data_IF_933133348842
#
_entry.id   IF_933133348842
#
_cell.length_a   1.000
_cell.length_b   1.000
_cell.length_c   1.000
_cell.angle_alpha   90.00
_cell.angle_beta   90.00
_cell.angle_gamma   90.00
#
_symmetry.space_group_name_H-M   'P 1'
#
loop_
_entity.id
_entity.type
_entity.pdbx_description
1 polymer ?
#
# COMPACT_ATOMS: atom_id res chain seq x y z
N UNK A 1 12.46 -0.40 -8.66
CA UNK A 1 12.15 -0.94 -7.61
C UNK A 1 10.68 -1.22 -7.11
N UNK A 2 10.33 -1.69 -6.34
CA UNK A 2 8.91 -2.26 -6.10
C UNK A 2 8.59 -0.97 -4.70
N UNK A 3 7.16 -0.64 -4.97
CA UNK A 3 6.99 0.24 -3.79
C UNK A 3 5.29 -0.64 -2.99
N UNK A 4 5.50 -1.03 -2.24
CA UNK A 4 4.15 -1.20 -1.37
C UNK A 4 4.24 -0.76 -0.40
N UNK A 5 2.53 0.09 -0.99
CA UNK A 5 1.22 0.97 -0.32
C UNK A 5 0.31 0.54 0.39
N UNK A 6 0.30 0.97 1.67
CA UNK A 6 -0.86 0.33 2.24
C UNK A 6 -1.50 1.54 2.71
N UNK A 7 -2.98 1.47 2.08
CA UNK A 7 -4.10 2.32 2.33
C UNK A 7 -5.30 1.90 2.62
N UNK A 8 -6.15 2.71 3.25
CA UNK A 8 -7.82 2.20 3.33
C UNK A 8 -8.47 2.72 1.97
N UNK A 9 -9.20 2.10 1.57
CA UNK A 9 -9.93 2.41 0.35
C UNK A 9 -11.16 3.67 0.93
N UNK A 10 -11.38 3.89 1.52
CA UNK A 10 -12.13 5.09 2.20
C UNK A 10 -11.57 6.42 1.98
N UNK A 11 -11.97 7.59 0.98
CA UNK A 11 -11.29 7.95 1.35
C UNK A 11 -11.25 9.76 2.45
N UNK A 12 -12.19 9.70 3.19
CA UNK A 12 -12.13 9.88 4.31
C UNK A 12 -12.75 11.71 4.10
N UNK A 13 -12.61 12.16 4.93
CA UNK A 13 -13.04 13.51 4.95
C UNK A 13 -12.16 14.69 4.43
N UNK A 14 -10.78 14.41 4.38
CA UNK A 14 -9.39 15.59 4.06
C UNK A 14 -9.24 15.37 2.85
N UNK A 15 -9.25 16.24 1.81
CA UNK A 15 -9.26 16.25 0.55
C UNK A 15 -7.38 16.46 0.32
N UNK A 16 -7.02 16.47 1.12
CA UNK A 16 -5.53 16.88 1.15
C UNK A 16 -4.94 15.18 0.70
N UNK A 17 -5.41 14.62 1.70
CA UNK A 17 -5.30 12.96 1.56
C UNK A 17 -5.40 12.60 0.05
N UNK A 18 -6.44 12.89 -0.51
CA UNK A 18 -6.38 12.25 -1.90
C UNK A 18 -5.19 12.74 -2.61
N UNK A 19 -5.03 14.41 -2.77
CA UNK A 19 -4.13 14.61 -3.33
C UNK A 19 -2.35 14.29 -3.18
N UNK A 20 -2.34 13.60 -1.72
CA UNK A 20 -0.95 13.27 -1.67
C UNK A 20 -1.04 12.00 -1.80
N UNK A 21 -2.08 11.11 -2.14
CA UNK A 21 -1.66 10.12 -3.07
C UNK A 21 -1.92 10.08 -4.83
N UNK A 22 -2.52 10.92 -4.53
CA UNK A 22 -2.38 11.09 -6.73
C UNK A 22 -0.74 11.58 -6.68
N UNK A 23 -0.52 12.73 -5.95
CA UNK A 23 1.11 12.96 -6.12
C UNK A 23 2.39 11.64 -5.63
N UNK A 24 1.66 10.95 -4.54
CA UNK A 24 2.52 9.96 -4.75
C UNK A 24 2.86 8.81 -6.07
N UNK A 25 1.27 8.50 -6.32
CA UNK A 25 0.93 7.77 -7.40
C UNK A 25 1.87 8.48 -8.50
N UNK A 26 2.05 9.55 -8.87
CA UNK A 26 2.63 10.20 -10.05
C UNK A 26 3.92 9.95 -9.72
N UNK A 27 4.71 10.12 -8.97
CA UNK A 27 5.83 10.04 -8.76
C UNK A 27 6.30 8.73 -8.62
N UNK A 28 6.06 7.72 -8.09
CA UNK A 28 6.12 5.95 -8.62
C UNK A 28 6.01 6.00 -9.91
N UNK A 29 5.24 6.22 -10.76
CA UNK A 29 4.70 6.29 -11.96
C UNK A 29 6.32 6.60 -12.99
N UNK A 30 6.41 7.62 -12.34
CA UNK A 30 7.52 8.34 -13.46
C UNK A 30 8.66 8.62 -13.02
N UNK A 31 8.81 7.58 -11.45
CA UNK A 31 10.60 7.10 -11.14
C UNK A 31 10.94 5.89 -11.86
N UNK A 32 9.97 5.40 -12.97
CA UNK A 32 10.02 3.99 -13.40
C UNK A 32 9.71 2.63 -12.21
N UNK A 33 9.43 3.00 -11.12
CA UNK A 33 8.94 1.97 -10.02
C UNK A 33 7.51 1.61 -10.29
N UNK A 34 7.05 0.31 -9.57
CA UNK A 34 6.23 -0.39 -9.85
C UNK A 34 5.47 -0.06 -7.77
N UNK A 35 3.98 0.16 -8.05
CA UNK A 35 3.39 0.18 -7.19
C UNK A 35 2.66 -1.60 -7.12
N UNK A 36 2.93 -2.04 -5.43
CA UNK A 36 2.21 -2.75 -4.80
C UNK A 36 1.44 -2.65 -3.90
N UNK A 37 -0.25 -2.71 -4.01
CA UNK A 37 -1.28 -2.40 -3.36
C UNK A 37 -2.27 -3.45 -3.03
N UNK A 38 -3.51 -3.22 -2.52
CA UNK A 38 -4.41 -3.99 -2.28
C UNK A 38 -5.53 -4.54 -3.13
N UNK A 39 -5.24 -3.70 -4.63
CA UNK A 39 -5.75 -4.33 -5.53
C UNK A 39 -6.94 -3.34 -6.34
N UNK A 40 -7.73 -2.53 -5.09
CA UNK A 40 -9.26 -2.26 -5.04
C UNK A 40 -9.24 -1.18 -6.19
N UNK A 41 -10.41 -0.99 -7.09
CA UNK A 41 -10.78 -0.13 -7.72
C UNK A 41 -11.37 0.75 -7.16
N UNK A 42 -11.86 1.07 -5.75
CA UNK A 42 -12.44 2.33 -4.85
C UNK A 42 -11.67 2.59 -4.28
N UNK A 43 -12.56 3.90 -3.73
CA UNK A 43 -11.93 5.45 -2.87
C UNK A 43 -10.23 5.63 -3.28
N UNK A 44 -9.58 5.26 -2.12
CA UNK A 44 -7.74 6.21 -2.05
C UNK A 44 -6.90 5.02 -2.96
N UNK A 45 -7.06 3.65 -2.85
CA UNK A 45 -6.92 2.81 -3.97
C UNK A 45 -6.70 2.99 -5.02
N UNK A 46 -8.20 3.12 -5.62
CA UNK A 46 -8.32 3.35 -6.88
C UNK A 46 -7.21 4.63 -7.52
N UNK A 47 -7.93 5.93 -6.55
CA UNK A 47 -7.14 6.90 -7.26
C UNK A 47 -5.75 7.11 -6.95
N UNK A 48 -4.76 6.07 -6.02
CA UNK A 48 -3.41 5.99 -6.25
C UNK A 48 -3.05 5.02 -7.42
N UNK A 49 -3.69 4.07 -7.46
CA UNK A 49 -3.26 2.72 -8.85
C UNK A 49 -3.98 3.27 -10.72
N UNK A 50 -4.86 4.57 -10.63
CA UNK A 50 -4.81 5.44 -11.53
C UNK A 50 -4.11 6.21 -11.85
N UNK A 51 -3.50 7.04 -10.65
CA UNK A 51 -2.18 7.81 -10.84
C UNK A 51 -1.02 6.99 -11.41
N UNK A 52 -0.47 6.10 -10.55
CA UNK A 52 0.52 5.62 -11.25
C UNK A 52 0.35 5.04 -13.10
N UNK A 53 -0.52 4.76 -13.15
CA UNK A 53 -0.86 4.07 -14.39
C UNK A 53 -0.98 5.36 -15.50
N UNK A 54 -1.11 6.90 -15.16
CA UNK A 54 -1.29 8.08 -16.02
C UNK A 54 -0.06 8.38 -15.93
N UNK A 55 0.89 8.02 -15.13
CA UNK A 55 2.00 8.53 -15.01
C UNK A 55 3.22 7.50 -15.74
N UNK A 56 2.48 6.05 -16.42
CA UNK A 56 3.16 5.73 -17.46
C UNK A 56 3.80 4.30 -16.60
N UNK A 57 3.53 4.25 -15.28
CA UNK A 57 4.17 3.48 -14.30
C UNK A 57 3.04 2.17 -14.36
N UNK A 58 3.54 1.02 -13.78
CA UNK A 58 3.13 -0.10 -12.98
C UNK A 58 2.39 -0.36 -12.19
N UNK A 59 1.33 -0.99 -12.33
CA UNK A 59 0.73 -1.44 -10.95
C UNK A 59 0.57 -2.63 -10.65
N UNK A 60 0.98 -3.81 -10.04
CA UNK A 60 0.65 -5.12 -9.43
C UNK A 60 -0.79 -4.79 -7.74
N UNK A 61 -1.62 -5.27 -8.43
CA UNK A 61 -2.69 -5.64 -7.21
C UNK A 61 -2.78 -6.71 -6.52
N UNK A 62 -3.32 -7.17 -4.97
CA UNK A 62 -3.11 -8.01 -4.48
C UNK A 62 -4.15 -8.19 -3.69
N UNK A 63 -4.81 -9.55 -4.29
CA UNK A 63 -6.33 -9.59 -3.65
C UNK A 63 -6.47 -11.33 -3.07
N UNK A 64 -7.36 -11.19 -1.90
CA UNK A 64 -7.74 -12.73 -1.87
C UNK A 64 -9.22 -12.74 -2.69
N UNK A 65 -9.25 -14.14 -2.71
CA UNK A 65 -10.39 -14.77 -3.65
C UNK A 65 -11.24 -13.87 -3.69
N UNK A 66 -12.27 -13.74 -2.21
CA UNK A 66 -13.44 -13.51 -1.52
C UNK A 66 -13.70 -11.87 -2.18
N UNK A 67 -12.49 -11.18 -2.73
CA UNK A 67 -12.69 -9.58 -2.71
C UNK A 67 -13.02 -9.97 -4.35
N UNK A 68 -12.42 -10.73 -5.16
CA UNK A 68 -12.82 -11.14 -6.21
C UNK A 68 -13.93 -11.24 -6.84
N UNK A 69 -14.69 -12.51 -6.05
CA UNK A 69 -16.14 -12.96 -5.70
C UNK A 69 -16.83 -11.18 -5.79
N UNK A 70 -16.59 -11.05 -4.78
CA UNK A 70 -16.92 -9.23 -4.67
C UNK A 70 -17.05 -8.32 -5.68
N UNK A 71 -16.22 -8.39 -6.72
CA UNK A 71 -15.91 -7.40 -7.77
C UNK A 71 -15.50 -6.18 -7.35
N UNK A 72 -14.32 -6.39 -6.49
CA UNK A 72 -13.76 -5.00 -5.90
C UNK A 72 -12.08 -4.82 -6.30
N UNK A 73 -11.98 -5.64 -7.31
CA UNK A 73 -10.63 -5.50 -8.06
C UNK A 73 -10.37 -4.47 -9.62
N UNK A 74 -9.28 -3.85 -9.43
CA UNK A 74 -9.55 -2.87 -10.56
C UNK A 74 -8.82 -3.63 -11.88
N UNK A 75 -9.69 -4.06 -12.74
CA UNK A 75 -9.01 -5.09 -13.77
C UNK A 75 -8.23 -3.80 -14.83
N UNK A 76 -8.06 -3.00 -14.89
CA UNK A 76 -7.15 -2.29 -15.47
C UNK A 76 -5.69 -2.07 -15.13
N UNK A 77 -5.80 -2.29 -13.90
CA UNK A 77 -3.75 -2.58 -13.42
C UNK A 77 -3.59 -3.99 -14.63
N UNK A 78 -1.97 -3.37 -14.16
CA UNK A 78 -1.08 -4.30 -14.87
C UNK A 78 -1.47 -5.63 -14.71
N UNK A 79 -0.70 -5.98 -13.53
CA UNK A 79 -1.06 -7.20 -13.00
C UNK A 79 -2.28 -7.62 -11.58
N UNK A 80 -2.94 -8.82 -11.43
CA UNK A 80 -3.53 -8.88 -10.51
C UNK A 80 -3.03 -10.17 -9.90
N UNK A 81 -2.47 -10.48 -8.79
CA UNK A 81 -2.42 -11.68 -8.13
C UNK A 81 -3.52 -11.76 -6.52
N UNK A 82 -4.03 -13.03 -7.23
CA UNK A 82 -5.25 -13.64 -6.27
C UNK A 82 -4.24 -14.47 -5.26
N UNK A 83 -4.95 -14.35 -4.45
CA UNK A 83 -4.62 -15.18 -3.27
C UNK A 83 -5.56 -15.58 -3.15
N UNK A 84 -5.41 -16.54 -1.94
CA UNK A 84 -6.26 -17.83 -1.05
C UNK A 84 -7.15 -17.24 0.18
N UNK A 85 -6.69 -16.32 0.88
CA UNK A 85 -6.98 -15.68 2.32
C UNK A 85 -5.70 -14.39 2.56
N UNK A 86 -6.39 -13.49 3.53
CA UNK A 86 -5.72 -12.15 3.61
C UNK A 86 -4.05 -12.54 4.20
N UNK A 87 -4.39 -13.92 5.07
CA UNK A 87 -2.35 -14.31 5.48
C UNK A 87 -1.78 -14.23 4.06
N UNK A 88 -2.50 -14.70 3.45
CA UNK A 88 -1.54 -14.64 1.88
C UNK A 88 -1.16 -13.86 1.58
N UNK A 89 -2.33 -12.76 1.37
CA UNK A 89 -1.99 -11.44 0.92
C UNK A 89 -0.94 -10.73 1.43
N UNK A 90 -1.31 -10.46 2.29
CA UNK A 90 0.16 -9.83 3.51
C UNK A 90 1.46 -10.29 3.44
N UNK A 91 1.66 -11.60 3.67
CA UNK A 91 2.90 -12.07 2.99
C UNK A 91 3.08 -11.69 1.67
N UNK A 92 2.51 -11.85 0.62
CA UNK A 92 2.96 -11.72 -0.49
C UNK A 92 3.42 -10.14 -0.94
N UNK A 93 2.70 -9.06 -0.57
CA UNK A 93 2.54 -7.52 -0.56
C UNK A 93 4.16 -7.42 0.35
N UNK A 94 4.39 -8.40 1.36
CA UNK A 94 5.39 -7.60 2.27
C UNK A 94 6.61 -8.26 1.45
N UNK A 95 6.18 -9.25 0.50
CA UNK A 95 7.35 -10.41 0.09
C UNK A 95 8.18 -9.63 -1.74
N UNK A 96 7.23 -9.33 -2.19
CA UNK A 96 7.02 -8.39 -3.30
C UNK A 96 8.00 -7.09 -2.98
N UNK A 97 7.33 -6.25 -2.27
CA UNK A 97 7.95 -4.88 -1.68
C UNK A 97 9.69 -4.60 -1.28
N UNK A 98 9.90 -3.42 -1.59
CA UNK A 98 11.51 -3.22 -1.45
C UNK A 98 11.46 -1.81 -0.65
N UNK A 99 10.09 -1.06 -0.54
CA UNK A 99 9.73 0.00 -0.20
C UNK A 99 8.16 0.20 0.55
N UNK A 100 8.25 0.23 1.66
CA UNK A 100 6.75 0.38 2.43
C UNK A 100 6.45 1.86 2.83
N UNK A 101 5.30 2.06 2.19
CA UNK A 101 4.72 3.33 2.71
C UNK A 101 3.46 3.09 3.11
N UNK A 102 2.79 3.59 4.08
CA UNK A 102 1.51 3.79 4.95
C UNK A 102 0.78 4.90 4.76
N UNK A 103 -0.41 5.07 4.67
CA UNK A 103 -1.40 6.50 4.71
C UNK A 103 -2.65 6.26 5.89
N UNK A 104 -2.60 7.34 6.71
CA UNK A 104 -3.88 6.80 7.66
C UNK A 104 -4.91 6.23 6.72
N UNK A 105 -5.59 5.02 7.15
CA UNK A 105 -6.11 4.51 6.49
C UNK A 105 -7.53 3.06 7.88
N UNK A 106 -7.12 3.65 8.73
CA UNK A 106 -8.29 2.48 9.92
C UNK A 106 -7.40 1.78 10.51
N UNK A 107 -8.33 0.66 11.11
CA UNK A 107 -7.69 0.14 12.15
C UNK A 107 -6.28 -1.34 11.04
N UNK A 108 -6.90 -1.48 9.99
CA UNK A 108 -6.54 -2.60 9.11
C UNK A 108 -5.29 -1.92 8.59
N UNK A 109 -5.20 -0.84 8.29
CA UNK A 109 -3.88 -0.72 7.73
C UNK A 109 -2.66 -0.71 8.79
N UNK A 110 -3.02 -0.02 10.34
CA UNK A 110 -2.18 0.17 10.98
C UNK A 110 -1.50 -1.56 11.24
N UNK A 111 -2.55 -2.69 11.75
CA UNK A 111 -2.35 -4.50 11.47
C UNK A 111 -0.99 -4.10 10.43
N UNK A 112 -1.64 -4.49 9.22
CA UNK A 112 -0.33 -4.15 7.95
C UNK A 112 0.75 -3.93 8.49
N UNK A 113 1.37 -2.26 8.76
CA UNK A 113 2.12 -1.61 9.09
C UNK A 113 2.87 -2.29 10.30
N UNK A 114 2.17 -2.60 11.46
CA UNK A 114 2.94 -3.61 12.31
C UNK A 114 3.74 -4.27 12.09
N UNK A 115 2.83 -5.68 11.30
CA UNK A 115 2.96 -6.40 11.08
C UNK A 115 4.66 -6.68 9.67
N UNK A 116 4.92 -5.17 8.94
CA UNK A 116 5.51 -5.48 8.45
C UNK A 116 7.00 -5.32 8.90
N UNK A 117 6.62 -4.17 10.18
CA UNK A 117 8.02 -3.33 10.96
C UNK A 117 8.06 -4.42 11.99
N UNK A 118 7.44 -5.62 11.94
CA UNK A 118 7.71 -6.88 12.78
C UNK A 118 8.69 -7.39 12.26
N UNK A 119 8.65 -7.79 10.83
CA UNK A 119 9.20 -8.84 10.05
C UNK A 119 10.33 -8.28 9.76
N UNK A 120 10.32 -6.87 9.47
CA UNK A 120 11.76 -6.07 9.28
C UNK A 120 12.58 -6.27 10.33
N UNK A 121 11.82 -6.32 11.58
CA UNK A 121 13.13 -6.32 12.72
C UNK A 121 13.67 -7.62 12.66
N UNK A 122 12.51 -8.63 12.58
CA UNK A 122 13.00 -10.08 12.69
C UNK A 122 14.07 -10.68 11.82
N UNK A 123 13.93 -10.29 10.74
CA UNK A 123 14.33 -10.98 9.43
C UNK A 123 16.00 -10.25 9.18
N UNK A 124 16.05 -8.85 9.99
CA UNK A 124 16.80 -8.13 9.64
C UNK A 124 16.84 -7.58 8.06
N UNK A 125 15.57 -7.47 8.05
CA UNK A 125 15.63 -6.97 6.15
C UNK A 125 15.98 -5.26 6.51
N UNK A 126 16.29 -4.83 5.21
CA UNK A 126 16.78 -3.12 5.52
C UNK A 126 15.94 -2.32 4.29
N UNK A 127 14.81 -3.07 4.33
CA UNK A 127 13.73 -2.15 3.40
C UNK A 127 13.19 -1.20 4.48
N UNK A 128 13.21 0.33 4.05
CA UNK A 128 12.73 1.39 4.61
C UNK A 128 11.10 1.16 4.70
N UNK A 129 10.35 1.59 6.28
CA UNK A 129 8.89 1.84 5.77
C UNK A 129 9.02 3.54 5.82
N UNK A 130 7.70 4.20 5.97
CA UNK A 130 7.48 5.42 5.36
C UNK A 130 6.02 5.49 6.41
N UNK A 131 6.23 6.14 6.80
CA UNK A 131 4.16 6.25 7.44
C UNK A 131 3.86 7.77 7.15
N UNK A 132 3.54 7.96 6.70
CA UNK A 132 2.66 9.42 6.16
C UNK A 132 1.38 10.03 6.62
N UNK A 133 2.42 11.14 7.43
CA UNK A 133 1.18 11.89 8.55
C UNK A 133 0.76 11.02 9.26
N UNK A 134 1.14 9.93 9.96
CA UNK A 134 0.55 8.83 11.12
C UNK A 134 1.05 9.49 12.78
N UNK A 135 2.20 10.76 12.40
CA UNK A 135 2.56 11.15 14.14
C UNK A 135 1.46 11.75 14.87
N UNK A 136 0.29 12.19 14.83
CA UNK A 136 -0.40 12.37 15.49
C UNK A 136 -1.58 10.78 16.17
N UNK A 137 -0.91 9.61 15.65
CA UNK A 137 -1.42 8.47 16.18
C UNK A 137 -0.26 7.29 16.31
N UNK A 138 0.66 7.64 16.00
CA UNK A 138 1.90 7.07 16.02
C UNK A 138 2.85 7.51 16.42
N UNK A 139 2.71 8.10 17.70
CA UNK A 139 3.89 8.72 18.58
C UNK A 139 5.03 7.86 19.02
N UNK A 140 4.86 6.72 19.20
CA UNK A 140 5.56 5.79 19.47
C UNK A 140 6.36 5.84 18.87
N UNK A 141 7.75 5.49 20.11
CA UNK A 141 9.22 6.01 19.41
C UNK A 141 9.73 4.38 18.45
N UNK A 142 10.55 4.73 17.45
CA UNK A 142 10.53 3.27 17.09
C UNK A 142 11.42 2.95 17.84
N UNK A 143 12.31 1.88 17.58
CA UNK A 143 13.51 1.24 18.31
C UNK A 143 14.60 1.80 18.14
N UNK A 144 14.21 2.64 16.85
CA UNK A 144 15.65 3.56 16.90
C UNK A 144 15.64 4.92 17.33
N UNK A 145 14.54 5.42 17.99
CA UNK A 145 14.12 6.73 18.60
C UNK A 145 14.72 6.44 19.78
N UNK A 146 14.78 5.77 20.60
CA UNK A 146 15.02 5.33 22.21
C UNK A 146 16.72 5.59 21.56
#
# INVERSE_FOLDING_TARGET
MNITVYLGANEGKDPSLKTAVRELGTWIGESGSRLIYGGSKSGLMGELAESVLQAGGEVIGVEPQFFIDMEYQYDEITELIVTKDMTERKMKMIELGDVFIAFPGGTGTLEEIAEVMSKVSLKHLTAPCILYNLCLLYTSPSPRDA
#
